data_IF_263194914588
#
_entry.id   IF_263194914588
#
_cell.length_a   1.000
_cell.length_b   1.000
_cell.length_c   1.000
_cell.angle_alpha   90.00
_cell.angle_beta   90.00
_cell.angle_gamma   90.00
#
_symmetry.space_group_name_H-M   'P 1'
#
loop_
_entity.id
_entity.type
_entity.pdbx_description
1 polymer ?
#
# COMPACT_ATOMS: atom_id res chain seq x y z
N UNK A 1 -3.29 0.87 7.83
CA UNK A 1 -4.25 0.51 6.28
C UNK A 1 -5.66 1.76 7.07
N UNK A 2 -5.33 2.94 6.29
CA UNK A 2 -6.88 3.59 5.77
C UNK A 2 -7.45 3.70 4.61
N UNK A 3 -8.69 3.60 4.22
CA UNK A 3 -9.39 3.65 3.00
C UNK A 3 -10.36 5.36 2.56
N UNK A 4 -10.06 5.73 1.91
CA UNK A 4 -10.53 7.11 1.75
C UNK A 4 -11.73 6.47 0.59
N UNK A 5 -13.01 6.75 0.69
CA UNK A 5 -13.59 7.30 -1.14
C UNK A 5 -13.99 8.10 -1.33
N UNK A 6 -14.05 8.53 -2.66
CA UNK A 6 -14.62 9.73 -3.04
C UNK A 6 -15.08 9.41 -4.52
N UNK A 7 -16.17 10.21 -4.85
CA UNK A 7 -16.87 9.61 -5.96
C UNK A 7 -16.99 7.94 -6.25
N UNK A 8 -17.08 6.95 -5.97
CA UNK A 8 -17.28 6.14 -5.82
C UNK A 8 -15.21 5.42 -6.20
N UNK A 9 -14.47 6.21 -6.06
CA UNK A 9 -13.18 6.06 -6.23
C UNK A 9 -12.29 5.56 -5.33
N UNK A 10 -11.65 4.71 -4.73
CA UNK A 10 -10.84 3.77 -3.53
C UNK A 10 -9.33 4.52 -3.56
N UNK A 11 -9.09 5.58 -2.42
CA UNK A 11 -7.61 5.64 -2.56
C UNK A 11 -7.20 4.63 -1.10
N UNK A 12 -6.19 3.84 -0.88
CA UNK A 12 -5.65 3.09 -0.10
C UNK A 12 -4.16 4.06 0.14
N UNK A 13 -4.17 4.39 1.56
CA UNK A 13 -3.10 4.78 2.34
C UNK A 13 -2.80 3.94 3.52
N UNK A 14 -1.46 3.64 3.37
CA UNK A 14 -0.93 2.61 4.15
C UNK A 14 -0.92 1.08 3.84
N UNK A 15 -0.60 -0.08 3.87
CA UNK A 15 -1.14 -1.08 4.47
C UNK A 15 0.20 -2.28 5.53
N UNK A 16 0.18 -1.85 6.52
CA UNK A 16 1.26 -1.80 7.26
C UNK A 16 0.80 -3.45 8.23
N UNK A 17 1.90 -4.17 8.52
CA UNK A 17 1.53 -5.76 9.56
C UNK A 17 1.38 -5.22 10.93
N UNK A 18 1.22 -5.71 12.23
CA UNK A 18 1.82 -5.72 13.56
C UNK A 18 2.24 -6.82 13.83
N UNK A 19 3.27 -6.93 14.13
CA UNK A 19 3.95 -8.19 14.94
C UNK A 19 3.29 -8.65 15.83
N UNK A 20 3.30 -9.62 15.92
CA UNK A 20 2.67 -10.72 17.24
C UNK A 20 3.52 -10.38 18.35
N UNK A 21 2.52 -10.52 19.77
CA UNK A 21 3.06 -10.32 20.71
C UNK A 21 3.26 -12.08 21.84
N UNK A 22 3.85 -11.32 22.90
CA UNK A 22 4.06 -13.16 23.15
C UNK A 22 3.26 -13.66 23.47
N UNK A 23 1.83 -13.32 23.56
CA UNK A 23 0.61 -14.47 23.88
C UNK A 23 0.78 -14.92 22.57
N UNK A 24 0.74 -14.12 21.27
CA UNK A 24 0.32 -15.38 19.90
C UNK A 24 1.29 -15.91 19.40
N UNK A 25 1.15 -16.95 20.04
CA UNK A 25 2.17 -18.47 20.27
C UNK A 25 1.84 -18.79 18.55
N UNK A 26 3.23 -18.99 17.65
CA UNK A 26 3.52 -18.99 16.38
C UNK A 26 2.63 -18.30 15.55
N UNK A 27 2.01 -17.27 15.39
CA UNK A 27 2.10 -16.44 14.54
C UNK A 27 3.11 -15.53 14.75
N UNK A 28 3.73 -15.00 13.43
CA UNK A 28 4.98 -14.09 12.90
C UNK A 28 4.40 -12.54 12.77
N UNK A 29 3.38 -12.74 12.02
CA UNK A 29 2.92 -10.93 12.22
C UNK A 29 1.44 -11.20 11.62
N UNK A 30 0.52 -9.82 11.69
CA UNK A 30 -1.08 -9.50 11.74
C UNK A 30 -0.92 -8.74 10.89
N UNK A 31 -2.04 -9.30 9.51
CA UNK A 31 -2.21 -8.32 8.31
C UNK A 31 -3.46 -7.95 8.98
N UNK A 32 -4.21 -6.26 8.10
CA UNK A 32 -5.29 -5.96 8.17
C UNK A 32 -6.16 -6.66 7.09
N UNK A 33 -7.48 -7.18 7.78
CA UNK A 33 -9.01 -7.73 7.08
C UNK A 33 -8.78 -6.54 5.28
N UNK A 34 -8.94 -6.94 4.47
CA UNK A 34 -8.73 -6.39 3.44
C UNK A 34 -9.86 -6.89 2.12
N UNK A 35 -10.69 -7.68 2.54
CA UNK A 35 -12.27 -8.73 1.83
C UNK A 35 -12.90 -6.82 1.48
N UNK A 36 -13.25 -6.04 2.12
CA UNK A 36 -13.41 -5.16 1.59
C UNK A 36 -13.07 -4.52 0.29
N UNK A 37 -12.13 -4.17 0.16
CA UNK A 37 -11.10 -4.54 -1.48
C UNK A 37 -10.77 -5.09 -2.07
N UNK A 38 -11.17 -6.82 -1.50
CA UNK A 38 -11.55 -7.72 -2.69
C UNK A 38 -12.82 -7.85 -3.75
N UNK A 39 -13.61 -7.57 -2.58
CA UNK A 39 -15.23 -7.05 -3.22
C UNK A 39 -15.63 -5.79 -4.14
N UNK A 40 -14.14 -4.73 -3.94
CA UNK A 40 -14.32 -4.02 -4.78
C UNK A 40 -13.31 -3.21 -5.52
N UNK A 41 -12.53 -4.40 -5.72
CA UNK A 41 -10.69 -3.81 -6.74
C UNK A 41 -11.12 -3.06 -8.23
N UNK A 42 -11.97 -3.30 -8.81
CA UNK A 42 -12.53 -2.37 -9.72
C UNK A 42 -12.05 -1.32 -9.79
N UNK A 43 -12.36 -0.63 -8.37
CA UNK A 43 -12.67 0.73 -7.93
C UNK A 43 -11.40 1.01 -7.34
N UNK A 44 -10.59 0.33 -7.06
CA UNK A 44 -9.29 0.87 -6.62
C UNK A 44 -8.71 1.41 -7.49
N UNK A 45 -8.10 3.03 -6.94
CA UNK A 45 -7.01 3.71 -7.75
C UNK A 45 -5.35 3.69 -7.55
N UNK A 46 -5.65 3.61 -6.34
CA UNK A 46 -3.66 3.20 -6.23
C UNK A 46 -3.59 2.86 -4.82
N UNK A 47 -2.71 2.33 -4.15
CA UNK A 47 -2.22 2.31 -2.90
C UNK A 47 -1.11 3.11 -2.17
N UNK A 48 -1.03 4.26 -1.48
CA UNK A 48 0.11 5.45 -1.59
C UNK A 48 0.62 5.01 -0.38
N UNK A 49 1.79 4.39 0.13
CA UNK A 49 2.99 4.53 1.16
C UNK A 49 3.59 5.62 1.54
N UNK A 50 3.23 6.14 2.77
CA UNK A 50 3.81 7.03 3.41
C UNK A 50 5.66 6.94 3.85
N UNK A 51 5.35 5.90 4.52
CA UNK A 51 7.31 5.74 4.45
C UNK A 51 7.31 3.88 4.55
N UNK A 52 8.65 3.46 4.48
CA UNK A 52 9.20 2.17 4.30
C UNK A 52 9.38 1.35 5.71
N UNK A 53 8.39 1.72 6.70
CA UNK A 53 8.44 1.14 8.17
C UNK A 53 7.27 -0.29 7.80
N UNK A 54 7.70 -1.38 8.64
CA UNK A 54 6.77 -2.58 8.21
C UNK A 54 5.02 -1.97 8.31
N UNK A 55 5.02 -1.56 9.73
CA UNK A 55 4.02 -0.90 10.09
C UNK A 55 2.98 -0.31 9.22
N UNK A 56 3.87 0.55 8.33
CA UNK A 56 3.24 1.00 7.03
C UNK A 56 2.73 0.46 5.65
N UNK A 57 3.86 -0.68 5.57
CA UNK A 57 3.90 -1.17 3.92
C UNK A 57 4.13 -2.75 3.98
N UNK A 58 3.94 -3.45 5.23
CA UNK A 58 4.52 -5.10 5.31
C UNK A 58 3.62 -5.86 4.69
N UNK A 59 1.94 -5.70 4.48
CA UNK A 59 0.99 -6.49 4.51
C UNK A 59 0.79 -5.97 2.47
N UNK A 60 1.76 -5.21 2.01
CA UNK A 60 1.55 -5.01 0.69
C UNK A 60 1.57 -6.40 -0.20
N UNK A 61 2.54 -7.22 0.10
CA UNK A 61 2.98 -8.23 -0.94
C UNK A 61 1.62 -9.19 -0.17
N UNK A 62 1.16 -9.52 0.65
CA UNK A 62 -0.07 -10.61 0.75
C UNK A 62 -1.11 -9.79 0.16
N UNK A 63 -1.76 -8.34 0.18
CA UNK A 63 -2.70 -7.94 -0.59
C UNK A 63 -2.34 -8.11 -1.97
N UNK A 64 -1.41 -7.58 -2.47
CA UNK A 64 -1.04 -8.22 -4.02
C UNK A 64 -1.13 -9.76 -4.75
N UNK A 65 -0.70 -10.74 -3.89
CA UNK A 65 -0.98 -12.15 -4.35
C UNK A 65 -2.44 -12.16 -4.93
N UNK A 66 -3.64 -11.39 -4.07
CA UNK A 66 -5.01 -11.30 -4.01
C UNK A 66 -5.79 -10.66 -5.20
N UNK A 67 -4.56 -9.13 -5.30
CA UNK A 67 -5.27 -8.02 -6.00
C UNK A 67 -4.09 -7.39 -7.12
N UNK A 68 -3.66 -8.27 -8.14
CA UNK A 68 -1.91 -7.65 -8.36
C UNK A 68 -2.21 -6.78 -9.14
N UNK A 69 -2.76 -6.25 -9.54
CA UNK A 69 -3.30 -4.94 -10.06
C UNK A 69 -3.10 -3.63 -9.64
N UNK A 70 -3.04 -3.16 -8.17
CA UNK A 70 -2.99 -2.46 -7.67
C UNK A 70 -2.20 -1.38 -8.13
N UNK A 71 -1.56 -0.29 -8.47
CA UNK A 71 -0.88 0.82 -8.66
C UNK A 71 -0.37 1.15 -6.90
N UNK A 72 1.12 0.92 -6.66
CA UNK A 72 1.61 1.15 -5.10
C UNK A 72 2.35 2.71 -5.62
N UNK A 73 2.18 3.42 -4.56
CA UNK A 73 2.78 5.07 -4.96
C UNK A 73 3.27 5.04 -3.68
N UNK A 74 4.94 5.12 -3.45
CA UNK A 74 6.14 5.95 -2.36
C UNK A 74 7.59 6.51 -3.32
N UNK A 75 7.67 6.86 -2.13
CA UNK A 75 8.67 7.91 -2.54
C UNK A 75 9.97 6.95 -2.92
N UNK A 76 10.90 7.11 -3.25
CA UNK A 76 12.17 6.48 -3.88
C UNK A 76 12.72 5.69 -3.16
N UNK A 77 12.76 6.28 -1.61
CA UNK A 77 13.64 5.19 -0.77
C UNK A 77 12.79 3.88 -0.73
N UNK A 78 11.20 4.51 -0.03
CA UNK A 78 10.06 3.41 0.16
C UNK A 78 10.13 2.06 -1.08
N UNK A 79 9.98 3.09 -1.81
CA UNK A 79 9.70 1.88 -3.21
C UNK A 79 10.85 0.57 -3.80
N UNK A 80 12.33 1.52 -3.35
CA UNK A 80 13.28 0.08 -2.82
C UNK A 80 13.00 -0.71 -2.25
N UNK A 81 12.77 -0.45 -0.71
CA UNK A 81 12.03 -1.56 -0.15
C UNK A 81 11.32 -2.64 -0.59
N UNK A 82 10.03 -1.70 -0.32
CA UNK A 82 8.65 -2.30 -1.10
C UNK A 82 9.29 -3.51 -1.93
N UNK A 83 9.77 -2.92 -3.25
CA UNK A 83 10.54 -3.74 -4.57
C UNK A 83 10.70 -4.99 -4.21
N UNK A 84 12.24 -4.59 -3.20
CA UNK A 84 13.30 -5.63 -2.78
C UNK A 84 12.03 -6.91 -1.66
N UNK A 85 11.14 -6.77 -1.23
CA UNK A 85 10.19 -7.76 -0.60
C UNK A 85 9.35 -8.14 -2.04
N UNK A 86 8.76 -7.73 -2.39
CA UNK A 86 7.55 -8.22 -3.67
C UNK A 86 8.35 -9.12 -4.33
N UNK A 87 10.37 -8.93 -5.00
CA UNK A 87 10.78 -9.27 -5.80
C UNK A 87 10.70 -10.95 -4.60
N UNK A 88 11.57 -10.84 -3.51
CA UNK A 88 11.43 -11.66 -2.20
C UNK A 88 10.18 -12.83 -2.71
N UNK A 89 8.69 -12.58 -2.25
CA UNK A 89 7.69 -12.92 -2.24
C UNK A 89 7.63 -13.67 -4.23
N UNK A 90 7.94 -13.10 -5.08
CA UNK A 90 7.73 -13.56 -7.00
C UNK A 90 6.82 -12.82 -7.00
N UNK A 91 6.46 -11.41 -6.45
CA UNK A 91 5.38 -10.23 -7.25
C UNK A 91 5.94 -9.42 -8.30
N UNK A 92 5.18 -9.71 -9.26
CA UNK A 92 5.76 -8.18 -10.27
C UNK A 92 5.52 -7.21 -10.05
N UNK A 93 6.51 -6.35 -10.26
CA UNK A 93 7.31 -4.70 -9.61
C UNK A 93 7.02 -3.76 -10.45
N UNK A 94 6.06 -4.02 -11.26
CA UNK A 94 5.95 -2.94 -12.74
C UNK A 94 4.59 -2.09 -12.14
N UNK A 95 4.18 -2.43 -11.24
CA UNK A 95 3.04 -1.51 -10.67
C UNK A 95 3.05 -0.27 -9.44
N UNK A 96 4.41 -0.16 -9.57
CA UNK A 96 4.95 0.40 -8.62
C UNK A 96 5.64 2.03 -8.71
N UNK A 97 5.23 3.07 -8.95
CA UNK A 97 4.97 4.35 -8.98
C UNK A 97 5.87 5.18 -8.09
N UNK A 98 6.75 6.31 -8.73
CA UNK A 98 7.34 7.54 -7.94
C UNK A 98 6.53 8.21 -7.51
N UNK A 99 6.16 8.66 -6.41
CA UNK A 99 5.58 9.89 -5.48
C UNK A 99 6.73 10.78 -4.97
N UNK A 100 6.49 12.09 -5.72
CA UNK A 100 7.28 13.17 -5.27
C UNK A 100 6.77 14.28 -4.60
N UNK A 101 7.00 14.32 -2.89
CA UNK A 101 7.12 15.37 -2.43
C UNK A 101 6.58 16.96 -2.93
N UNK A 102 5.40 17.34 -2.68
CA UNK A 102 5.18 18.87 -3.14
C UNK A 102 4.87 18.72 -4.59
N UNK A 103 4.35 17.58 -5.00
CA UNK A 103 3.60 17.35 -7.05
C UNK A 103 2.80 16.65 -6.31
N UNK A 104 1.47 17.74 -7.24
CA UNK A 104 0.02 17.44 -7.12
C UNK A 104 -0.18 15.99 -8.21
N UNK A 105 -0.52 15.21 -7.98
CA UNK A 105 -1.16 13.91 -8.75
C UNK A 105 -2.28 13.88 -8.78
N UNK A 106 -3.11 13.96 -10.16
CA UNK A 106 -4.44 13.97 -10.56
C UNK A 106 -5.30 12.51 -11.05
N UNK A 107 -6.29 12.40 -9.75
CA UNK A 107 -7.04 10.98 -10.21
C UNK A 107 -8.18 11.09 -10.85
N UNK A 108 -8.00 11.03 -11.79
CA UNK A 108 -9.85 11.99 -12.92
C UNK A 108 -10.03 13.16 -12.08
N UNK A 109 -11.43 13.45 -11.63
CA UNK A 109 -11.79 14.99 -11.01
C UNK A 109 -10.89 14.64 -9.63
N UNK A 110 -10.71 13.51 -8.91
CA UNK A 110 -9.82 13.74 -7.77
C UNK A 110 -8.25 14.00 -7.81
N UNK A 111 -7.40 14.37 -6.45
CA UNK A 111 -6.12 14.38 -6.96
C UNK A 111 -5.18 14.58 -5.39
N UNK A 112 -4.19 13.79 -5.21
CA UNK A 112 -3.37 13.85 -4.05
C UNK A 112 -1.89 14.68 -3.94
N UNK A 113 -1.81 15.57 -2.58
CA UNK A 113 -1.18 16.49 -2.65
C UNK A 113 -0.22 15.89 -1.79
N UNK A 114 1.31 15.24 -1.78
CA UNK A 114 2.09 14.34 -0.61
C UNK A 114 2.99 16.09 -0.26
N UNK A 115 3.37 15.74 1.42
CA UNK A 115 4.11 16.74 2.02
C UNK A 115 4.61 16.32 2.65
N UNK A 116 6.04 16.38 2.48
CA UNK A 116 7.25 16.13 3.49
C UNK A 116 6.94 16.34 4.94
N UNK A 117 7.03 15.47 5.50
CA UNK A 117 7.26 15.91 7.15
C UNK A 117 8.83 15.85 7.60
N UNK A 118 9.40 16.80 7.96
CA UNK A 118 10.59 16.68 8.79
C UNK A 118 10.99 16.48 9.68
#
# INVERSE_FOLDING_TARGET
MYIVEVDQDIFIFDAGLKYADDKMLGIDYIIPNYDYLKENKERIVGMFITHGHDEHMGAIADILVDIPNIPVYATSFTLEIIKNDLIDAGIPTENLKLIKPHRKIKFGKNSIFPISLT
#
